data_IF_446185150604
#
_entry.id   IF_446185150604
#
_cell.length_a   1.000
_cell.length_b   1.000
_cell.length_c   1.000
_cell.angle_alpha   90.00
_cell.angle_beta   90.00
_cell.angle_gamma   90.00
#
_symmetry.space_group_name_H-M   'P 1'
#
loop_
_entity.id
_entity.type
_entity.pdbx_description
1 polymer ?
#
# COMPACT_ATOMS: atom_id res chain seq x y z
N UNK A 1 -9.03 1.90 11.80
CA UNK A 1 -8.25 1.06 11.84
C UNK A 1 -6.77 1.12 11.90
N UNK A 2 -6.01 1.54 12.71
CA UNK A 2 -5.16 2.78 12.67
C UNK A 2 -3.62 1.77 12.36
N UNK A 3 -3.31 1.89 11.80
CA UNK A 3 -1.72 1.10 11.51
C UNK A 3 -0.58 2.85 11.76
N UNK A 4 0.40 2.14 12.37
CA UNK A 4 1.24 3.32 13.09
C UNK A 4 2.10 4.09 11.76
N UNK A 5 2.08 5.16 11.10
CA UNK A 5 2.86 5.23 9.83
C UNK A 5 3.98 6.23 10.40
N UNK A 6 5.19 5.85 10.04
CA UNK A 6 6.63 5.96 10.26
C UNK A 6 6.68 7.23 9.28
N UNK A 7 7.82 8.30 9.79
CA UNK A 7 8.40 9.22 8.84
C UNK A 7 8.74 8.22 7.42
N UNK A 8 9.00 7.12 7.52
CA UNK A 8 9.95 6.69 6.14
C UNK A 8 8.89 6.69 5.07
N UNK A 9 7.71 6.46 5.78
CA UNK A 9 6.16 6.10 4.90
C UNK A 9 5.71 7.17 4.26
N UNK A 10 6.16 7.88 4.71
CA UNK A 10 5.38 9.51 4.41
C UNK A 10 5.62 9.74 2.10
N UNK A 11 6.89 9.40 2.38
CA UNK A 11 7.24 9.27 0.26
C UNK A 11 6.49 8.50 -0.14
N UNK A 12 5.86 7.26 -0.04
CA UNK A 12 5.11 6.40 -0.36
C UNK A 12 3.26 6.80 -0.09
N UNK A 13 3.10 7.30 1.03
CA UNK A 13 1.95 7.41 1.27
C UNK A 13 1.57 8.44 0.43
N UNK A 14 2.32 9.90 0.47
CA UNK A 14 2.23 10.60 -0.93
C UNK A 14 2.31 10.15 -2.47
N UNK A 15 2.95 9.39 -2.98
CA UNK A 15 2.47 8.50 -4.02
C UNK A 15 1.84 7.92 -4.46
N UNK A 16 1.08 7.15 -3.42
CA UNK A 16 -0.24 6.46 -3.97
C UNK A 16 -1.70 7.41 -3.15
N UNK A 17 -1.28 8.36 -2.62
CA UNK A 17 -2.47 9.70 -2.54
C UNK A 17 -2.66 10.63 -4.15
N UNK A 18 -1.47 10.76 -4.29
CA UNK A 18 -1.30 11.19 -5.53
C UNK A 18 -1.76 10.58 -6.88
N UNK A 19 -1.49 9.57 -7.23
CA UNK A 19 -2.02 8.49 -8.09
C UNK A 19 -2.57 7.09 -7.46
N UNK A 20 -3.42 7.34 -7.14
CA UNK A 20 -4.30 6.03 -6.59
C UNK A 20 -4.70 4.57 -7.29
N UNK A 21 -4.63 4.96 -8.30
CA UNK A 21 -4.82 4.05 -9.69
C UNK A 21 -3.64 3.76 -10.17
N UNK A 22 -2.24 3.22 -9.71
CA UNK A 22 -0.98 3.29 -10.22
C UNK A 22 -0.64 1.97 -9.50
N UNK A 23 -0.97 0.97 -10.03
CA UNK A 23 -0.15 -0.18 -8.99
C UNK A 23 0.99 -0.06 -8.75
N UNK A 24 2.18 0.42 -9.35
CA UNK A 24 3.46 0.64 -9.30
C UNK A 24 4.10 0.86 -7.85
N UNK A 25 3.32 2.12 -6.98
CA UNK A 25 3.06 2.82 -5.76
C UNK A 25 3.18 1.83 -5.23
N UNK A 26 1.79 1.66 -4.80
CA UNK A 26 1.27 0.49 -4.01
C UNK A 26 2.23 -0.44 -3.92
N UNK A 27 2.95 -1.16 -5.26
CA UNK A 27 4.23 -2.45 -5.03
C UNK A 27 4.74 -2.18 -4.36
N UNK A 28 5.48 -0.79 -4.19
CA UNK A 28 6.66 0.04 -3.41
C UNK A 28 6.56 -0.25 -2.13
N UNK A 29 5.42 0.47 -1.87
CA UNK A 29 5.08 0.82 -0.55
C UNK A 29 4.32 -0.65 0.24
N UNK A 30 4.41 -1.76 -0.75
CA UNK A 30 4.11 -3.09 -0.39
C UNK A 30 5.06 -3.77 -0.08
N UNK A 31 6.34 -3.21 -0.65
CA UNK A 31 7.76 -3.92 -0.47
C UNK A 31 8.35 -3.35 0.53
N UNK A 32 8.58 -1.75 0.68
CA UNK A 32 8.90 -1.20 1.98
C UNK A 32 8.39 -1.91 3.02
N UNK A 33 7.25 -1.82 3.47
CA UNK A 33 6.65 -2.70 4.17
C UNK A 33 6.69 -4.29 4.86
N UNK A 34 7.27 -5.08 3.39
CA UNK A 34 7.16 -6.43 3.19
C UNK A 34 7.58 -7.24 4.95
N UNK A 35 8.12 -6.86 5.97
CA UNK A 35 8.68 -7.16 6.74
C UNK A 35 8.36 -6.77 8.21
N UNK A 36 6.89 -5.86 7.94
CA UNK A 36 6.43 -4.85 8.84
C UNK A 36 5.41 -6.75 9.25
N UNK A 37 4.34 -6.53 10.48
CA UNK A 37 3.52 -7.47 10.68
C UNK A 37 2.68 -7.26 9.19
N UNK A 38 2.26 -8.57 9.76
CA UNK A 38 0.86 -9.08 8.89
C UNK A 38 -0.49 -7.85 8.68
N UNK A 39 -0.61 -7.75 9.66
CA UNK A 39 -1.46 -6.46 9.90
C UNK A 39 -1.71 -5.28 9.11
N UNK A 40 -0.13 -4.34 9.08
CA UNK A 40 0.04 -3.77 8.75
C UNK A 40 0.15 -3.64 6.92
N UNK A 41 0.44 -4.85 6.56
CA UNK A 41 0.82 -5.26 5.00
C UNK A 41 -0.58 -5.41 4.92
N UNK A 42 -1.48 -6.23 5.28
CA UNK A 42 -3.15 -6.24 5.24
C UNK A 42 -3.81 -5.03 4.94
N UNK A 43 -3.80 -4.17 5.44
CA UNK A 43 -4.56 -2.73 5.79
C UNK A 43 -4.14 -1.95 4.30
N UNK A 44 -2.39 -1.71 3.87
CA UNK A 44 -2.45 -1.48 2.34
C UNK A 44 -2.88 -2.27 1.49
N UNK A 45 -3.09 -3.53 1.95
CA UNK A 45 -3.30 -4.24 0.52
C UNK A 45 -5.07 -4.09 0.46
N UNK A 46 -5.48 -4.18 1.37
CA UNK A 46 -7.16 -3.64 1.46
C UNK A 46 -7.13 -2.36 0.92
N UNK A 47 -6.47 -1.26 0.96
CA UNK A 47 -6.33 0.31 0.31
C UNK A 47 -6.03 0.16 -1.11
N UNK A 48 -5.29 -0.76 -1.03
CA UNK A 48 -4.96 -0.74 -2.90
C UNK A 48 -6.18 -1.52 -3.72
N UNK A 49 -6.77 -2.37 -3.05
CA UNK A 49 -7.71 -3.19 -4.17
C UNK A 49 -8.98 -1.98 -4.26
N UNK A 50 -9.28 -1.54 -2.83
CA UNK A 50 -10.35 -0.39 -2.83
C UNK A 50 -9.88 0.37 -4.11
N UNK A 51 -8.80 1.17 -3.63
CA UNK A 51 -8.28 2.29 -5.09
C UNK A 51 -8.51 1.71 -6.45
N UNK A 52 -7.67 0.15 -6.61
CA UNK A 52 -7.40 -0.70 -8.26
C UNK A 52 -8.34 -2.06 -7.97
N UNK A 53 -9.92 -1.71 -8.00
CA UNK A 53 -10.26 -2.94 -8.29
C UNK A 53 -10.90 -3.71 -9.26
N UNK A 54 -10.29 -4.83 -9.54
CA UNK A 54 -9.95 -5.71 -10.28
C UNK A 54 -8.20 -5.89 -10.77
N UNK A 55 -7.41 -5.22 -10.11
CA UNK A 55 -6.05 -5.53 -10.12
C UNK A 55 -5.65 -6.92 -9.73
N UNK A 56 -5.55 -7.80 -10.73
CA UNK A 56 -5.58 -9.28 -10.31
C UNK A 56 -3.78 -9.40 -10.08
N UNK A 57 -2.89 -8.49 -10.29
CA UNK A 57 -1.65 -8.41 -10.09
C UNK A 57 -1.36 -8.49 -8.42
N UNK A 58 -2.43 -7.72 -7.61
CA UNK A 58 -2.45 -7.47 -5.74
C UNK A 58 -3.02 -8.75 -5.36
N UNK A 59 -2.86 -9.92 -6.08
CA UNK A 59 -3.59 -11.31 -5.91
C UNK A 59 -2.44 -12.44 -5.77
N UNK A 60 -1.50 -12.18 -6.54
CA UNK A 60 -0.55 -12.85 -6.80
C UNK A 60 1.05 -12.30 -6.00
#
# INVERSE_FOLDING_TARGET
MDIDISESDLAFEEEVLRNPYKLKGWLRYLDHKRDSPVRTVSVIYERALRSLPGSYKLWH
#
